data_IF_746703846523
#
_entry.id   IF_746703846523
#
_cell.length_a   1.000
_cell.length_b   1.000
_cell.length_c   1.000
_cell.angle_alpha   90.00
_cell.angle_beta   90.00
_cell.angle_gamma   90.00
#
_symmetry.space_group_name_H-M   'P 1'
#
loop_
_entity.id
_entity.type
_entity.pdbx_description
1 polymer ?
#
# COMPACT_ATOMS: atom_id res chain seq x y z
N UNK A 1 -18.20 4.38 5.72
CA UNK A 1 -18.18 3.42 7.12
C UNK A 1 -17.49 2.37 6.57
N UNK A 2 -17.04 1.42 7.27
CA UNK A 2 -15.79 -0.14 6.60
C UNK A 2 -16.11 -1.25 7.45
N UNK A 3 -16.54 -2.45 7.27
CA UNK A 3 -16.53 -3.59 8.10
C UNK A 3 -15.43 -4.37 7.92
N UNK A 4 -14.74 -5.05 8.92
CA UNK A 4 -13.85 -5.84 8.90
C UNK A 4 -14.06 -7.08 8.26
N UNK A 5 -13.17 -8.00 7.97
CA UNK A 5 -13.00 -9.31 7.34
C UNK A 5 -12.51 -9.70 8.03
N UNK A 6 -12.45 -10.80 8.63
CA UNK A 6 -11.83 -12.32 9.05
C UNK A 6 -10.79 -12.90 8.43
N UNK A 7 -9.97 -12.41 7.59
CA UNK A 7 -8.96 -13.58 6.26
C UNK A 7 -7.80 -13.55 7.13
N UNK A 8 -7.64 -14.89 7.32
CA UNK A 8 -6.13 -15.63 7.98
C UNK A 8 -4.80 -15.09 6.84
N UNK A 9 -3.68 -15.12 7.55
CA UNK A 9 -2.24 -15.09 6.80
C UNK A 9 -2.27 -16.38 6.15
N UNK A 10 -1.62 -16.57 5.25
CA UNK A 10 -1.38 -17.84 4.60
C UNK A 10 -0.26 -18.66 5.25
N UNK A 11 1.04 -17.76 5.52
CA UNK A 11 2.23 -18.19 6.61
C UNK A 11 2.35 -16.88 7.80
N UNK A 12 3.23 -17.13 8.32
CA UNK A 12 3.63 -16.86 9.62
C UNK A 12 4.66 -15.36 9.28
N UNK A 13 5.26 -14.83 7.97
CA UNK A 13 5.29 -13.42 6.95
C UNK A 13 4.70 -12.77 6.64
N UNK A 14 3.17 -13.04 6.39
CA UNK A 14 2.20 -12.49 6.19
C UNK A 14 1.49 -11.30 7.42
N UNK A 15 1.11 -10.33 6.81
CA UNK A 15 0.34 -9.43 7.72
C UNK A 15 -1.14 -9.02 6.95
N UNK A 16 -2.50 -9.47 6.93
CA UNK A 16 -3.56 -9.24 6.12
C UNK A 16 -4.50 -8.48 6.92
N UNK A 17 -4.65 -6.96 5.86
CA UNK A 17 -5.89 -6.11 6.20
C UNK A 17 -6.79 -6.31 5.71
N UNK A 18 -8.29 -6.82 6.40
CA UNK A 18 -9.02 -7.20 5.09
C UNK A 18 -10.54 -6.55 5.19
N UNK A 19 -11.26 -5.27 4.67
CA UNK A 19 -12.40 -4.46 5.14
C UNK A 19 -13.16 -4.67 3.53
N UNK A 20 -14.60 -4.40 4.02
CA UNK A 20 -15.47 -3.80 3.14
C UNK A 20 -15.63 -2.33 3.16
N UNK A 21 -15.54 -1.75 2.42
CA UNK A 21 -15.28 0.00 2.23
C UNK A 21 -16.69 0.66 1.36
N UNK A 22 -17.29 1.54 2.16
CA UNK A 22 -18.53 1.88 1.77
C UNK A 22 -18.06 2.87 0.70
N UNK A 23 -17.69 2.59 -0.57
CA UNK A 23 -17.36 3.35 -1.39
C UNK A 23 -16.95 2.60 -2.68
N UNK A 24 -17.36 2.95 -3.97
CA UNK A 24 -16.99 2.54 -5.28
C UNK A 24 -15.73 1.90 -5.47
N UNK A 25 -15.52 1.07 -5.91
CA UNK A 25 -14.23 0.35 -6.26
C UNK A 25 -13.31 1.35 -7.18
N UNK A 26 -13.31 1.84 -8.12
CA UNK A 26 -12.60 3.12 -8.64
C UNK A 26 -12.26 3.48 -7.88
N UNK A 27 -13.18 3.81 -6.57
CA UNK A 27 -12.67 5.39 -5.75
C UNK A 27 -11.35 5.28 -4.85
N UNK A 28 -11.41 4.16 -4.22
CA UNK A 28 -10.64 3.47 -3.57
C UNK A 28 -9.00 2.63 -3.96
N UNK A 29 -9.34 2.27 -5.51
CA UNK A 29 -8.11 2.24 -6.19
C UNK A 29 -7.44 3.63 -6.16
N UNK A 30 -8.04 4.91 -6.92
CA UNK A 30 -7.65 6.01 -6.80
C UNK A 30 -7.04 6.54 -5.75
N UNK A 31 -7.24 5.97 -4.76
CA UNK A 31 -6.75 6.39 -3.65
C UNK A 31 -4.95 6.32 -3.41
N UNK A 32 -5.05 5.01 -4.16
CA UNK A 32 -3.46 4.82 -4.25
C UNK A 32 -3.17 4.46 -5.40
N UNK A 33 -3.26 5.20 -6.22
CA UNK A 33 -2.71 5.30 -7.63
C UNK A 33 -2.19 6.85 -8.05
N UNK A 34 -3.60 8.52 -7.03
CA UNK A 34 -3.24 9.04 -7.21
C UNK A 34 -2.77 10.13 -6.34
N UNK A 35 -1.33 10.57 -6.79
CA UNK A 35 -0.56 10.99 -5.36
C UNK A 35 -0.96 11.96 -4.57
N UNK A 36 -1.95 13.22 -5.60
CA UNK A 36 -2.87 13.57 -4.70
C UNK A 36 -3.54 13.51 -3.82
N UNK A 37 -3.97 11.81 -3.94
CA UNK A 37 -4.95 11.38 -2.91
C UNK A 37 -4.11 10.78 -2.21
N UNK A 38 -3.36 10.27 -1.92
CA UNK A 38 -2.25 9.38 -0.88
C UNK A 38 -1.78 10.35 -0.13
N UNK A 39 -1.17 11.56 -0.42
CA UNK A 39 -0.97 12.34 0.50
C UNK A 39 -1.96 12.66 1.67
N UNK A 40 -3.40 12.44 1.56
CA UNK A 40 -4.55 13.01 2.20
C UNK A 40 -4.27 12.15 3.39
N UNK A 41 -4.16 10.76 3.16
CA UNK A 41 -4.49 9.15 4.55
C UNK A 41 -3.61 8.61 4.16
N UNK A 42 -2.56 8.50 3.75
CA UNK A 42 -1.88 7.31 3.62
C UNK A 42 -0.92 7.02 5.14
N UNK A 43 -0.14 8.39 5.82
CA UNK A 43 0.20 8.22 7.21
C UNK A 43 -0.89 8.53 8.04
N UNK A 44 -0.79 7.69 9.06
CA UNK A 44 -1.69 8.12 10.35
C UNK A 44 -1.08 9.03 10.93
N UNK A 45 -2.47 9.76 11.94
CA UNK A 45 -2.27 10.90 12.41
C UNK A 45 -1.94 10.47 13.78
N UNK A 46 -0.35 11.27 14.51
CA UNK A 46 -0.33 12.56 13.98
C UNK A 46 0.59 12.85 12.32
N UNK A 47 1.41 11.86 11.91
CA UNK A 47 1.92 11.74 10.79
C UNK A 47 1.39 12.32 9.71
N UNK A 48 1.99 12.58 8.56
CA UNK A 48 1.18 13.19 7.26
C UNK A 48 2.24 13.24 6.57
N UNK A 49 1.82 13.08 5.20
CA UNK A 49 2.48 12.85 3.72
C UNK A 49 2.51 13.85 2.75
N UNK A 50 3.98 14.15 3.24
CA UNK A 50 3.98 15.96 2.78
C UNK A 50 3.62 16.28 1.10
N UNK A 51 4.51 14.88 0.46
CA UNK A 51 4.64 14.79 -0.98
C UNK A 51 4.57 13.11 -1.28
N UNK A 52 4.23 12.69 -2.87
CA UNK A 52 4.30 11.43 -3.38
C UNK A 52 4.34 12.01 -4.80
N UNK A 53 5.14 11.13 -5.58
CA UNK A 53 5.35 10.75 -6.75
C UNK A 53 5.13 9.36 -6.82
N UNK A 54 4.31 9.06 -8.30
CA UNK A 54 4.24 7.81 -8.81
C UNK A 54 4.19 7.29 -10.20
N UNK A 55 4.86 6.32 -10.98
CA UNK A 55 4.24 5.90 -11.88
C UNK A 55 3.87 4.45 -12.34
N UNK A 56 2.18 5.15 -12.38
CA UNK A 56 1.53 3.73 -12.08
C UNK A 56 1.23 2.62 -13.44
N UNK A 57 2.61 1.87 -13.20
CA UNK A 57 2.71 0.78 -14.02
C UNK A 57 3.43 -0.27 -13.67
N UNK A 58 3.37 -1.47 -14.36
CA UNK A 58 4.73 -2.23 -13.87
C UNK A 58 5.83 -1.98 -14.33
N UNK A 59 6.46 -1.71 -12.89
CA UNK A 59 8.03 -1.15 -12.94
C UNK A 59 8.16 0.39 -13.25
N UNK A 60 7.37 0.81 -12.98
CA UNK A 60 7.33 2.50 -12.47
C UNK A 60 7.60 2.52 -11.02
N UNK A 61 8.37 3.58 -10.75
CA UNK A 61 8.79 3.79 -9.30
C UNK A 61 7.57 4.62 -8.86
N UNK A 62 7.98 4.11 -7.34
CA UNK A 62 6.96 5.21 -6.20
C UNK A 62 7.67 5.62 -5.27
N UNK A 63 7.36 6.94 -4.70
CA UNK A 63 8.24 7.74 -3.91
C UNK A 63 6.98 8.05 -2.72
N UNK A 64 6.91 7.42 -1.62
CA UNK A 64 5.56 8.43 -0.36
C UNK A 64 6.77 8.66 0.63
N UNK A 65 6.46 9.97 0.68
CA UNK A 65 7.15 10.79 2.13
C UNK A 65 6.32 10.99 3.59
N UNK A 66 6.55 10.19 4.19
CA UNK A 66 6.06 10.88 5.68
C UNK A 66 6.76 11.55 6.50
N UNK A 67 5.99 11.88 7.16
CA UNK A 67 7.22 13.35 8.05
C UNK A 67 6.52 12.98 9.42
N UNK A 68 7.11 13.23 10.22
CA UNK A 68 7.16 13.30 12.04
C UNK A 68 5.34 14.35 12.17
N UNK A 69 5.65 14.38 13.45
CA UNK A 69 4.71 15.57 14.01
C UNK A 69 5.96 16.95 13.93
N UNK A 70 7.34 16.61 14.32
CA UNK A 70 8.52 17.62 14.61
C UNK A 70 8.91 17.92 12.92
N UNK A 71 8.19 17.15 11.87
CA UNK A 71 8.61 17.99 10.42
C UNK A 71 9.90 17.34 9.91
N UNK A 72 10.13 16.28 10.43
CA UNK A 72 11.49 15.22 10.28
C UNK A 72 10.79 14.43 9.27
N UNK A 73 11.32 14.04 7.87
CA UNK A 73 10.86 13.28 6.86
C UNK A 73 11.90 11.65 6.47
N UNK A 74 10.49 11.53 6.14
CA UNK A 74 11.08 9.28 6.02
C UNK A 74 10.34 9.15 4.75
N UNK A 75 11.10 9.25 3.59
CA UNK A 75 11.11 9.03 2.00
C UNK A 75 10.52 7.17 2.49
N UNK A 76 9.89 6.79 1.56
CA UNK A 76 9.73 5.36 1.52
C UNK A 76 9.55 5.25 -0.42
N UNK A 77 10.67 5.02 -0.88
CA UNK A 77 10.38 4.41 -2.48
C UNK A 77 10.01 3.36 -2.58
N UNK A 78 10.01 3.04 -3.71
CA UNK A 78 9.68 1.46 -3.56
C UNK A 78 9.32 1.12 -5.57
N UNK A 79 9.00 0.00 -5.74
CA UNK A 79 8.26 -0.45 -7.69
C UNK A 79 7.08 -0.58 -7.77
N UNK A 80 6.24 -0.54 -8.35
CA UNK A 80 4.90 -1.11 -8.99
C UNK A 80 5.41 -2.71 -9.75
N UNK A 81 5.58 -3.76 -8.70
CA UNK A 81 5.39 -5.09 -9.26
C UNK A 81 4.33 -5.12 -10.48
N UNK A 82 3.42 -5.07 -10.52
CA UNK A 82 1.66 -5.54 -11.21
C UNK A 82 0.88 -4.35 -10.64
N UNK A 83 0.02 -3.80 -12.06
CA UNK A 83 -1.06 -2.62 -11.65
C UNK A 83 -2.15 -3.17 -12.59
N UNK A 84 -3.08 -3.77 -12.30
CA UNK A 84 -4.25 -3.88 -13.24
C UNK A 84 -5.17 -2.99 -12.36
N UNK A 85 -5.85 -2.09 -13.66
CA UNK A 85 -6.52 -0.65 -13.43
C UNK A 85 -8.03 -1.17 -12.99
N UNK A 86 -7.75 -0.56 -11.48
CA UNK A 86 -9.48 -0.87 -11.12
C UNK A 86 -9.28 -1.97 -9.82
N UNK A 87 -8.29 -2.96 -10.19
CA UNK A 87 -8.55 -4.02 -9.21
C UNK A 87 -7.73 -4.81 -8.88
N UNK A 88 -6.04 -4.31 -9.10
CA UNK A 88 -5.07 -5.10 -8.34
C UNK A 88 -4.08 -3.62 -8.26
N UNK A 89 -2.84 -4.11 -7.62
CA UNK A 89 -1.55 -3.33 -7.12
C UNK A 89 -1.18 -4.12 -6.52
N UNK A 90 0.24 -4.54 -7.00
CA UNK A 90 0.97 -5.07 -6.34
C UNK A 90 2.72 -4.19 -6.12
N UNK A 91 2.93 -3.77 -4.64
CA UNK A 91 4.26 -2.80 -5.09
C UNK A 91 5.35 -3.68 -3.89
N UNK A 92 6.53 -3.10 -4.11
CA UNK A 92 7.30 -3.49 -2.97
C UNK A 92 8.34 -2.14 -2.61
N UNK A 93 9.32 -2.47 -1.68
CA UNK A 93 10.52 -1.89 -1.17
C UNK A 93 11.94 -2.09 -1.25
N UNK A 94 11.71 -3.69 -2.23
CA UNK A 94 12.93 -4.15 -2.84
C UNK A 94 13.90 -3.65 -3.85
N UNK A 95 13.09 -2.00 -4.36
CA UNK A 95 13.85 -1.58 -5.18
C UNK A 95 13.67 -0.45 -4.45
N UNK A 96 14.39 0.96 -4.91
CA UNK A 96 14.06 2.12 -4.44
C UNK A 96 13.66 2.79 -5.91
N UNK A 97 14.05 2.27 -7.01
CA UNK A 97 13.41 2.73 -8.61
C UNK A 97 13.95 1.85 -9.06
N UNK A 98 13.25 2.05 -10.34
CA UNK A 98 13.16 0.84 -11.30
C UNK A 98 14.20 0.10 -11.40
N UNK A 99 14.43 -1.11 -11.27
CA UNK A 99 15.62 -1.95 -11.70
C UNK A 99 17.11 -1.67 -10.24
N UNK A 100 16.79 -0.85 -9.48
CA UNK A 100 18.03 -0.67 -8.60
C UNK A 100 17.44 -1.30 -7.12
N UNK A 101 18.27 -2.30 -6.71
CA UNK A 101 17.87 -2.81 -5.30
C UNK A 101 17.91 -2.06 -4.24
N UNK A 102 17.14 -1.92 -3.01
CA UNK A 102 17.23 -1.51 -1.76
C UNK A 102 18.19 -2.25 -0.80
N UNK A 103 19.31 -1.25 -0.36
CA UNK A 103 19.82 -2.15 0.74
C UNK A 103 19.04 -2.97 1.93
N UNK A 104 18.18 -2.87 2.09
CA UNK A 104 17.10 -3.88 2.80
C UNK A 104 15.75 -4.09 2.44
N UNK A 105 15.60 -5.20 1.65
CA UNK A 105 14.09 -5.12 1.21
C UNK A 105 13.15 -5.49 2.22
N UNK A 106 12.80 -5.07 2.77
CA UNK A 106 11.39 -5.05 4.10
C UNK A 106 9.93 -5.67 3.44
N UNK A 107 9.10 -5.12 2.65
CA UNK A 107 8.06 -5.49 2.07
C UNK A 107 7.52 -5.91 0.72
N UNK A 108 6.93 -7.09 0.24
CA UNK A 108 5.75 -6.72 -0.99
C UNK A 108 4.59 -6.90 -0.73
N UNK A 109 3.73 -5.57 -0.74
CA UNK A 109 2.18 -5.30 -0.45
C UNK A 109 1.23 -5.83 -2.12
N UNK A 110 0.34 -6.63 -1.66
CA UNK A 110 -0.23 -6.88 -3.03
C UNK A 110 -1.91 -6.51 -2.67
N UNK A 111 -2.32 -5.75 -2.99
CA UNK A 111 -3.69 -4.72 -3.16
C UNK A 111 -4.90 -5.46 -3.76
N UNK A 112 -5.91 -5.96 -3.41
CA UNK A 112 -6.90 -6.51 -4.52
C UNK A 112 -8.08 -5.24 -4.28
N UNK A 113 -9.51 -5.27 -4.83
CA UNK A 113 -10.25 -4.55 -4.73
C UNK A 113 -11.27 -5.12 -5.87
N UNK A 114 -12.29 -5.65 -5.20
CA UNK A 114 -13.18 -6.49 -5.86
C UNK A 114 -14.74 -5.92 -5.44
N UNK A 115 -15.53 -5.51 -6.57
CA UNK A 115 -17.26 -4.85 -5.84
C UNK A 115 -18.09 -5.89 -5.55
N UNK A 116 -18.62 -5.31 -4.67
CA UNK A 116 -19.06 -6.36 -3.01
C UNK A 116 -20.99 -5.74 -3.69
N UNK A 117 -20.86 -5.01 -5.03
CA UNK A 117 -22.18 -4.60 -5.01
C UNK A 117 -22.65 -3.44 -4.15
N UNK A 118 -23.48 -2.68 -5.25
CA UNK A 118 -24.51 -1.64 -3.98
C UNK A 118 -23.29 -0.06 -3.99
N UNK A 119 -22.23 0.18 -4.82
CA UNK A 119 -21.19 1.09 -4.71
C UNK A 119 -20.23 0.77 -3.52
N UNK A 120 -20.10 -0.67 -2.92
CA UNK A 120 -19.23 -0.74 -1.61
C UNK A 120 -17.76 -1.89 -2.57
N UNK A 121 -16.67 -1.89 -1.52
CA UNK A 121 -15.77 -2.75 -2.60
C UNK A 121 -15.11 -3.52 -0.85
N UNK A 122 -15.06 -4.68 -1.79
CA UNK A 122 -14.03 -5.81 -0.72
C UNK A 122 -12.71 -4.90 -0.97
N UNK A 123 -11.84 -4.65 -0.42
CA UNK A 123 -10.41 -3.98 -0.09
C UNK A 123 -9.54 -5.22 0.94
N UNK A 124 -8.74 -5.99 0.12
CA UNK A 124 -7.86 -6.71 0.71
C UNK A 124 -6.23 -5.82 0.37
N UNK A 125 -4.97 -5.96 1.31
CA UNK A 125 -4.25 -5.74 1.53
C UNK A 125 -3.59 -6.85 2.07
N UNK A 126 -2.38 -7.34 1.55
CA UNK A 126 -1.68 -8.75 2.03
C UNK A 126 -0.17 -8.28 1.64
N UNK A 127 0.38 -7.70 2.93
CA UNK A 127 2.02 -7.49 3.44
C UNK A 127 2.79 -8.82 3.51
N UNK A 128 3.47 -8.91 2.41
CA UNK A 128 4.30 -10.05 3.34
C UNK A 128 5.78 -9.73 3.73
N UNK A 129 6.52 -10.44 4.32
CA UNK A 129 7.99 -10.02 4.73
C UNK A 129 8.86 -10.99 4.56
N UNK A 130 10.22 -10.33 4.43
CA UNK A 130 11.34 -11.44 4.10
C UNK A 130 11.42 -12.13 5.19
N UNK A 131 11.15 -11.74 6.31
CA UNK A 131 11.34 -12.87 7.31
C UNK A 131 10.79 -12.29 8.79
N UNK A 132 10.17 -13.64 9.53
CA UNK A 132 9.00 -13.52 10.77
C UNK A 132 9.32 -11.92 11.78
N UNK A 133 10.70 -11.62 11.91
CA UNK A 133 10.90 -10.69 12.31
C UNK A 133 10.98 -9.28 11.66
N UNK A 134 11.32 -9.29 10.28
CA UNK A 134 10.53 -8.21 9.60
C UNK A 134 8.99 -7.88 9.83
N UNK A 135 8.19 -9.08 9.72
CA UNK A 135 6.91 -9.14 10.05
C UNK A 135 6.56 -8.54 11.26
N UNK A 136 6.66 -8.91 12.21
CA UNK A 136 6.54 -8.34 13.98
C UNK A 136 7.04 -7.24 13.96
N UNK A 137 8.26 -6.85 13.38
CA UNK A 137 8.69 -5.15 13.04
C UNK A 137 7.43 -4.22 12.49
N UNK A 138 7.08 -4.54 11.56
CA UNK A 138 5.54 -3.71 10.96
C UNK A 138 4.16 -4.06 11.99
N UNK A 139 3.85 -4.91 12.68
CA UNK A 139 2.57 -4.89 13.46
C UNK A 139 2.78 -4.19 14.30
#
# INVERSE_FOLDING_TARGET
>A
MTTKLDIAPTNDRELVLARIIDAPRENVYRCWTDPKLITRWFSPKPWTTPRAEMDVRAGGSSLVVMASPDGNEFPNPGVFLEVVAGRKIVLTDAYTEAWQPSEKPFMTVALTFEDEGNGKTRYIARVRHWSVADREQHE
#
